data_IF_429423292896
#
_entry.id   IF_429423292896
#
_cell.length_a   1.000
_cell.length_b   1.000
_cell.length_c   1.000
_cell.angle_alpha   90.00
_cell.angle_beta   90.00
_cell.angle_gamma   90.00
#
_symmetry.space_group_name_H-M   'P 1'
#
loop_
_entity.id
_entity.type
_entity.pdbx_description
1 polymer ?
#
# COMPACT_ATOMS: atom_id res chain seq x y z
N UNK A 1 8.62 4.11 -18.29
CA UNK A 1 8.42 3.20 -17.45
C UNK A 1 8.42 3.22 -16.15
N UNK A 2 7.66 3.21 -14.99
CA UNK A 2 7.67 3.94 -13.51
C UNK A 2 8.37 3.02 -12.90
N UNK A 3 9.78 3.74 -12.79
CA UNK A 3 10.85 2.82 -11.70
C UNK A 3 10.65 2.71 -10.30
N UNK A 4 11.05 1.79 -9.26
CA UNK A 4 10.61 1.81 -7.89
C UNK A 4 11.52 2.99 -7.60
N UNK A 5 11.18 4.14 -6.69
CA UNK A 5 12.00 5.08 -5.70
C UNK A 5 13.20 4.39 -5.18
N UNK A 6 12.95 3.21 -4.27
CA UNK A 6 14.08 2.35 -3.68
C UNK A 6 14.25 1.04 -4.66
N UNK A 7 15.59 0.94 -5.50
CA UNK A 7 15.63 -0.51 -6.44
C UNK A 7 16.23 -1.64 -5.20
N UNK A 8 16.77 -1.21 -4.36
CA UNK A 8 17.49 -1.80 -3.53
C UNK A 8 16.05 -2.82 -2.62
N UNK A 9 15.44 -2.46 -1.70
CA UNK A 9 14.61 -2.23 -1.09
C UNK A 9 13.32 -3.24 -2.10
N UNK A 10 12.94 -2.61 -3.20
CA UNK A 10 12.05 -3.36 -4.49
C UNK A 10 12.51 -4.87 -4.47
N UNK A 11 13.78 -4.49 -4.65
CA UNK A 11 14.78 -6.35 -5.06
C UNK A 11 14.46 -7.26 -3.62
N UNK A 12 14.70 -6.90 -2.56
CA UNK A 12 14.19 -7.27 -1.51
C UNK A 12 12.77 -7.74 -1.39
N UNK A 13 11.87 -7.07 -1.16
CA UNK A 13 10.54 -7.35 -1.06
C UNK A 13 10.70 -8.60 -3.15
N UNK A 14 10.82 -8.08 -3.71
CA UNK A 14 10.75 -9.08 -4.95
C UNK A 14 11.07 -10.64 -4.43
N UNK A 15 12.16 -10.80 -3.61
CA UNK A 15 12.79 -11.98 -3.12
C UNK A 15 12.32 -12.50 -2.08
N UNK A 16 11.58 -11.80 -1.55
CA UNK A 16 10.54 -12.18 -0.03
C UNK A 16 9.67 -13.68 -0.88
N UNK A 17 9.67 -14.66 0.04
CA UNK A 17 8.95 -15.73 -0.20
C UNK A 17 7.64 -15.77 -0.25
N UNK A 18 7.21 -15.00 0.61
CA UNK A 18 5.45 -14.49 1.12
C UNK A 18 5.46 -14.00 0.11
N UNK A 19 6.06 -13.64 -0.71
CA UNK A 19 5.16 -12.44 -2.18
C UNK A 19 4.06 -12.78 -2.44
N UNK A 20 2.93 -12.11 -2.18
CA UNK A 20 1.95 -12.20 -3.38
C UNK A 20 1.52 -11.94 -4.17
N UNK A 21 0.40 -11.99 -4.82
CA UNK A 21 -0.37 -11.36 -6.37
C UNK A 21 0.66 -11.75 -7.69
N UNK A 22 0.56 -11.10 -9.33
CA UNK A 22 0.87 -11.75 -10.19
C UNK A 22 2.32 -11.19 -10.30
N UNK A 23 3.30 -10.74 -9.68
CA UNK A 23 4.85 -10.57 -9.90
C UNK A 23 4.60 -9.56 -11.01
N UNK A 24 3.98 -8.28 -10.88
CA UNK A 24 3.46 -7.58 -12.17
C UNK A 24 3.23 -7.89 -13.33
N UNK A 25 2.49 -8.64 -13.62
CA UNK A 25 1.90 -9.68 -14.55
C UNK A 25 0.75 -9.37 -14.52
N UNK A 26 -0.38 -9.08 -13.58
CA UNK A 26 -1.75 -8.81 -14.00
C UNK A 26 -1.94 -7.51 -14.68
N UNK A 27 -3.39 -7.37 -15.38
CA UNK A 27 -3.29 -6.13 -16.32
C UNK A 27 -3.60 -5.19 -15.23
N UNK A 28 -3.74 -4.03 -15.73
CA UNK A 28 -3.77 -2.76 -14.74
C UNK A 28 -5.09 -2.48 -14.49
N UNK A 29 -5.46 -2.28 -12.81
CA UNK A 29 -6.67 -2.22 -12.43
C UNK A 29 -7.60 -3.38 -12.34
N UNK A 30 -7.24 -4.71 -12.80
CA UNK A 30 -7.44 -5.63 -12.22
C UNK A 30 -7.47 -6.16 -10.59
N UNK A 31 -6.53 -5.61 -9.99
CA UNK A 31 -6.24 -5.65 -8.78
C UNK A 31 -6.36 -3.86 -8.25
N UNK A 32 -6.59 -3.77 -7.07
CA UNK A 32 -5.75 -2.60 -6.10
C UNK A 32 -5.43 -3.09 -4.96
N UNK A 33 -4.43 -2.49 -4.03
CA UNK A 33 -3.96 -3.00 -2.97
C UNK A 33 -5.20 -2.00 -1.50
N UNK A 34 -5.57 -2.63 -0.51
CA UNK A 34 -6.37 -2.60 0.26
C UNK A 34 -5.27 -2.17 1.70
N UNK A 35 -5.51 -0.54 1.96
CA UNK A 35 -4.82 -0.43 3.16
C UNK A 35 -5.04 -0.60 4.48
N UNK A 36 -5.31 -1.60 5.64
CA UNK A 36 -5.87 -1.08 6.91
C UNK A 36 -5.69 -0.11 7.92
N UNK A 37 -6.13 1.11 7.67
CA UNK A 37 -5.75 2.20 8.18
C UNK A 37 -6.02 2.08 10.10
N UNK A 38 -5.98 0.96 10.56
CA UNK A 38 -6.18 0.70 12.19
C UNK A 38 -4.42 0.49 12.39
N UNK A 39 -3.90 -0.19 11.13
CA UNK A 39 -2.31 -0.76 11.27
C UNK A 39 -1.40 0.28 10.40
N UNK A 40 -1.73 1.49 9.65
CA UNK A 40 -0.91 1.48 8.95
C UNK A 40 -0.20 3.09 9.77
N UNK A 41 0.80 2.70 9.93
CA UNK A 41 1.91 3.73 10.44
C UNK A 41 2.56 5.14 9.83
N UNK A 42 1.97 5.14 8.38
CA UNK A 42 3.05 6.05 7.58
C UNK A 42 3.89 5.85 6.84
N UNK A 43 4.67 4.71 7.52
CA UNK A 43 6.19 4.59 7.17
C UNK A 43 6.73 4.47 5.78
N UNK A 44 6.02 5.00 4.79
CA UNK A 44 6.30 5.09 2.99
C UNK A 44 6.85 4.06 2.59
N UNK A 45 7.21 2.19 2.69
CA UNK A 45 7.89 1.48 2.05
C UNK A 45 7.24 0.94 1.27
N UNK A 46 5.63 1.23 1.42
CA UNK A 46 4.78 0.88 0.06
C UNK A 46 5.16 1.87 -1.14
N UNK A 47 5.30 3.02 -0.69
CA UNK A 47 5.62 4.26 -1.84
C UNK A 47 7.11 4.02 -2.34
N UNK A 48 8.22 3.46 -1.21
CA UNK A 48 9.36 3.50 -1.50
C UNK A 48 9.35 2.42 -3.01
N UNK A 49 8.35 1.07 -2.46
CA UNK A 49 8.75 0.07 -3.67
C UNK A 49 8.05 -0.42 -4.56
N UNK A 50 6.73 0.18 -4.55
CA UNK A 50 5.56 0.36 -5.89
C UNK A 50 6.35 0.71 -7.08
N UNK A 51 6.68 -0.05 -8.01
CA UNK A 51 7.28 0.61 -9.52
C UNK A 51 5.82 1.41 -10.25
N UNK A 52 4.76 1.55 -10.00
CA UNK A 52 3.52 2.01 -10.47
C UNK A 52 2.98 3.20 -10.19
N UNK A 53 3.72 3.44 -8.95
CA UNK A 53 3.35 4.71 -7.89
C UNK A 53 2.01 4.79 -8.07
N UNK A 54 1.50 4.10 -7.39
CA UNK A 54 0.25 3.42 -6.41
C UNK A 54 -0.32 4.22 -5.25
N UNK A 55 0.95 4.51 -4.26
CA UNK A 55 0.85 4.89 -3.31
C UNK A 55 1.05 6.27 -3.01
N UNK A 56 0.45 7.17 -1.63
CA UNK A 56 0.54 8.18 -1.70
C UNK A 56 0.89 8.23 0.31
N UNK A 57 1.44 8.74 0.87
CA UNK A 57 1.65 8.97 2.07
C UNK A 57 1.03 10.41 2.29
N UNK A 58 -0.19 10.50 2.81
CA UNK A 58 -0.65 12.15 3.33
C UNK A 58 -1.57 11.51 4.75
N UNK A 59 -1.73 13.13 4.66
CA UNK A 59 -2.46 13.36 6.10
C UNK A 59 -4.07 12.87 6.02
N UNK A 60 -3.86 11.74 7.24
CA UNK A 60 -5.23 11.04 7.17
C UNK A 60 -6.60 12.02 7.42
N UNK A 61 -7.79 11.71 5.97
CA UNK A 61 -8.84 12.63 6.09
C UNK A 61 -9.73 12.17 7.43
N UNK A 62 -10.35 13.57 7.96
CA UNK A 62 -11.17 13.47 9.49
C UNK A 62 -12.26 12.23 9.01
N UNK A 63 -12.55 12.16 8.66
CA UNK A 63 -13.91 11.08 8.14
C UNK A 63 -12.84 9.45 8.74
N UNK A 64 -12.16 8.96 7.56
CA UNK A 64 -11.50 7.95 8.02
C UNK A 64 -10.54 7.63 9.59
N UNK A 65 -10.44 8.72 9.58
CA UNK A 65 -9.58 9.44 10.97
C UNK A 65 -10.80 8.44 12.11
N UNK A 66 -12.08 9.16 12.24
CA UNK A 66 -13.10 9.20 12.93
C UNK A 66 -13.44 7.47 12.89
N UNK A 67 -13.49 6.95 11.72
CA UNK A 67 -13.40 5.45 11.29
C UNK A 67 -12.37 4.65 12.15
N UNK A 68 -11.41 4.54 12.73
CA UNK A 68 -10.34 4.37 13.02
C UNK A 68 -10.95 3.84 14.48
N UNK A 69 -10.76 2.37 15.76
CA UNK A 69 -10.71 2.14 16.68
C UNK A 69 -9.83 2.76 17.74
N UNK A 70 -10.10 2.82 18.93
CA UNK A 70 -9.23 3.68 19.80
C UNK A 70 -7.92 3.42 19.70
N UNK A 71 -7.64 2.16 19.42
CA UNK A 71 -6.07 1.68 19.13
C UNK A 71 -5.84 2.27 17.89
N UNK A 72 -6.26 2.02 16.99
CA UNK A 72 -6.13 2.74 15.44
C UNK A 72 -5.96 4.76 15.31
N UNK A 73 -6.52 5.48 15.75
CA UNK A 73 -6.47 6.58 16.66
C UNK A 73 -5.31 6.89 17.63
N UNK A 74 -5.07 5.97 18.40
CA UNK A 74 -3.61 6.64 19.15
C UNK A 74 -2.80 6.13 18.25
N UNK A 75 -2.09 4.91 17.52
CA UNK A 75 -1.54 4.98 16.57
C UNK A 75 -1.52 6.03 15.71
N UNK A 76 -2.33 6.67 14.81
CA UNK A 76 -2.67 7.41 13.58
C UNK A 76 -1.89 8.72 14.54
N UNK A 77 -2.05 9.40 15.71
CA UNK A 77 -1.85 10.28 16.48
C UNK A 77 -0.36 10.30 16.61
N UNK A 78 0.25 9.43 17.12
CA UNK A 78 1.60 9.09 17.49
C UNK A 78 2.98 8.54 16.48
N UNK A 79 1.87 8.51 15.10
CA UNK A 79 2.70 8.55 14.02
C UNK A 79 2.40 9.70 12.70
N UNK A 80 2.04 10.52 13.29
CA UNK A 80 1.68 12.14 12.81
C UNK A 80 0.55 12.06 11.89
N UNK A 81 -0.32 11.48 12.04
CA UNK A 81 -1.72 11.83 11.76
C UNK A 81 -2.13 11.21 10.22
N UNK A 82 -0.93 10.71 9.93
CA UNK A 82 -0.34 10.02 8.03
C UNK A 82 -1.22 8.80 8.33
N UNK A 83 -1.59 8.60 6.58
CA UNK A 83 -1.78 6.81 6.04
C UNK A 83 -1.08 7.26 4.72
N UNK A 84 -1.38 5.76 4.19
CA UNK A 84 -1.13 5.07 2.80
C UNK A 84 -2.36 4.98 2.34
N UNK A 85 -2.89 6.24 1.00
CA UNK A 85 -4.14 6.38 0.05
C UNK A 85 -3.24 5.66 -1.09
N UNK A 86 -4.13 5.33 -1.94
CA UNK A 86 -3.87 4.58 -2.69
C UNK A 86 -4.47 5.63 -4.52
N UNK A 87 -3.86 6.78 -4.98
CA UNK A 87 -4.97 7.71 -5.63
C UNK A 87 -4.93 6.77 -7.24
N UNK A 88 -3.75 6.18 -7.04
CA UNK A 88 -3.12 5.25 -8.57
C UNK A 88 -3.94 4.01 -8.31
N UNK A 89 -4.74 3.70 -7.87
CA UNK A 89 -5.47 1.98 -7.48
C UNK A 89 -5.45 1.29 -9.17
N UNK A 90 -5.82 2.09 -10.29
CA UNK A 90 -6.05 1.18 -11.38
C UNK A 90 -4.68 1.05 -12.11
N UNK A 91 -3.52 1.37 -11.46
CA UNK A 91 -2.37 1.25 -12.20
C UNK A 91 -1.55 0.27 -11.61
N UNK A 92 -2.59 -0.37 -10.58
CA UNK A 92 -1.64 -1.55 -10.10
C UNK A 92 -1.89 -3.10 -10.90
N UNK A 93 -0.55 -3.58 -10.88
CA UNK A 93 -0.50 -4.58 -11.95
C UNK A 93 0.11 -6.09 -10.36
N UNK A 94 -0.82 -5.81 -9.39
CA UNK A 94 -0.81 -7.07 -8.68
C UNK A 94 1.11 -7.37 -8.02
N UNK A 95 1.56 -6.75 -7.79
CA UNK A 95 3.23 -6.55 -7.61
C UNK A 95 3.26 -7.18 -6.53
N UNK A 96 2.35 -7.10 -5.45
CA UNK A 96 2.56 -7.93 -4.22
C UNK A 96 4.14 -7.32 -3.44
N UNK A 97 4.70 -6.19 -4.05
CA UNK A 97 6.00 -5.75 -3.21
C UNK A 97 5.33 -4.75 -2.21
N UNK A 98 4.37 -4.39 -2.11
CA UNK A 98 4.12 -3.50 -1.19
C UNK A 98 3.58 -3.89 -0.07
N UNK A 99 3.12 -5.42 0.30
CA UNK A 99 2.66 -6.13 0.72
C UNK A 99 4.02 -6.62 1.60
N UNK A 100 4.94 -7.01 1.07
CA UNK A 100 6.05 -7.61 1.74
C UNK A 100 6.61 -6.85 2.64
N UNK A 101 6.85 -5.29 1.96
CA UNK A 101 7.96 -4.14 2.56
C UNK A 101 6.98 -3.74 3.45
N UNK A 102 5.71 -3.85 3.99
CA UNK A 102 5.12 -3.04 4.85
C UNK A 102 5.78 -4.10 6.33
N UNK A 103 6.52 -2.54 6.59
CA UNK A 103 6.37 -3.86 8.15
C UNK A 103 5.21 -3.61 9.17
N UNK A 104 4.22 -3.18 9.28
CA UNK A 104 3.45 -3.28 9.88
C UNK A 104 1.85 -4.19 9.26
N UNK A 105 2.27 -5.26 8.42
CA UNK A 105 1.41 -5.97 7.56
C UNK A 105 -0.03 -5.42 7.04
N UNK A 106 -0.06 -4.20 6.73
CA UNK A 106 -1.46 -3.22 7.10
C UNK A 106 -1.76 -3.18 5.10
N UNK A 107 -0.94 -3.98 4.29
CA UNK A 107 -1.55 -3.49 3.07
C UNK A 107 -1.99 -5.29 2.46
N UNK A 108 -3.40 -5.40 1.82
CA UNK A 108 -3.65 -6.48 0.95
C UNK A 108 -4.11 -6.42 -0.58
N UNK A 109 -3.56 -7.45 -1.64
CA UNK A 109 -4.06 -7.17 -2.57
C UNK A 109 -5.66 -8.00 -2.78
N UNK A 110 -6.42 -7.10 -3.08
CA UNK A 110 -7.97 -7.65 -3.77
C UNK A 110 -8.11 -7.18 -5.23
N UNK A 111 -8.76 -8.35 -5.46
CA UNK A 111 -9.60 -7.94 -7.08
C UNK A 111 -9.93 -6.46 -6.52
N UNK A 112 -10.27 -5.74 -8.12
CA UNK A 112 -10.71 -4.58 -8.18
C UNK A 112 -12.42 -4.63 -8.50
N UNK A 113 -13.36 -4.18 -8.27
CA UNK A 113 -14.53 -3.91 -8.69
C UNK A 113 -14.41 -3.62 -10.69
N UNK A 114 -15.30 -4.83 -10.72
CA UNK A 114 -15.12 -4.40 -12.37
C UNK A 114 -16.08 -3.58 -12.70
N UNK A 115 -15.31 -2.44 -13.67
CA UNK A 115 -16.20 -1.28 -14.10
C UNK A 115 -16.83 -2.07 -15.34
N UNK A 116 -18.18 -1.70 -14.45
CA UNK A 116 -19.22 -1.84 -15.41
C UNK A 116 -19.83 -0.89 -16.37
#
# INVERSE_FOLDING_TARGET
MAESLNKEKARRAAAHPDRPGEKCRAEPGTFRPVVDRNRCEAKGDCVEVCPYQVFEITRIASADFDALSLRGKLKSLVHGRKTAMTPNAAQCQACGLCVVACPEEAIQLVAAPQAG
#
